data_IF_249428925963
#
_entry.id   IF_249428925963
#
_cell.length_a   1.000
_cell.length_b   1.000
_cell.length_c   1.000
_cell.angle_alpha   90.00
_cell.angle_beta   90.00
_cell.angle_gamma   90.00
#
_symmetry.space_group_name_H-M   'P 1'
#
loop_
_entity.id
_entity.type
_entity.pdbx_description
1 polymer ?
#
# COMPACT_ATOMS: atom_id res chain seq x y z
N UNK A 1 5.56 -14.91 26.95
CA UNK A 1 5.53 -15.63 25.47
C UNK A 1 5.28 -14.04 24.51
N UNK A 2 6.84 -14.07 23.91
CA UNK A 2 6.91 -12.79 23.39
C UNK A 2 6.28 -12.41 22.30
N UNK A 3 5.55 -12.08 21.54
CA UNK A 3 5.00 -11.59 20.57
C UNK A 3 6.32 -11.35 19.30
N UNK A 4 6.67 -12.45 18.66
CA UNK A 4 7.92 -12.58 18.03
C UNK A 4 7.27 -11.05 16.55
N UNK A 5 7.90 -10.12 16.40
CA UNK A 5 7.91 -9.16 15.49
C UNK A 5 7.37 -9.73 14.02
N UNK A 6 7.81 -10.85 13.63
CA UNK A 6 7.34 -11.33 12.52
C UNK A 6 6.04 -11.16 12.26
N UNK A 7 5.45 -11.78 13.13
CA UNK A 7 3.56 -12.21 12.92
C UNK A 7 2.84 -11.06 13.13
N UNK A 8 3.24 -10.16 13.89
CA UNK A 8 2.40 -8.98 13.97
C UNK A 8 2.55 -8.17 12.38
N UNK A 9 3.87 -8.08 11.73
CA UNK A 9 3.78 -7.71 10.18
C UNK A 9 3.48 -8.55 9.20
N UNK A 10 3.40 -9.96 9.58
CA UNK A 10 2.43 -10.86 8.77
C UNK A 10 1.04 -11.04 8.52
N UNK A 11 0.66 -9.82 9.88
CA UNK A 11 -1.26 -9.50 10.08
C UNK A 11 -1.54 -8.60 9.39
N UNK A 12 -0.67 -7.37 9.37
CA UNK A 12 -0.86 -6.01 9.21
C UNK A 12 -0.30 -6.38 7.15
N UNK A 13 0.63 -7.49 6.99
CA UNK A 13 0.38 -7.59 5.56
C UNK A 13 -0.45 -8.21 4.76
N UNK A 14 -0.89 -8.94 5.27
CA UNK A 14 -2.65 -9.55 5.09
C UNK A 14 -3.67 -9.07 5.44
N UNK A 15 -4.15 -8.16 5.73
CA UNK A 15 -5.28 -6.90 5.93
C UNK A 15 -4.69 -5.69 5.12
N UNK A 16 -3.48 -5.20 4.61
CA UNK A 16 -2.98 -4.56 3.31
C UNK A 16 -3.42 -4.87 2.13
N UNK A 17 -3.05 -6.52 2.06
CA UNK A 17 -3.02 -6.95 0.64
C UNK A 17 -4.76 -6.88 0.60
N UNK A 18 -5.50 -7.36 1.34
CA UNK A 18 -7.71 -7.84 1.49
C UNK A 18 -7.65 -6.63 1.30
N UNK A 19 -7.40 -4.83 1.75
CA UNK A 19 -7.33 -3.89 1.42
C UNK A 19 -7.53 -3.36 -0.44
N UNK A 20 -6.12 -3.73 -0.79
CA UNK A 20 -5.82 -3.73 -2.59
C UNK A 20 -6.38 -4.83 -2.80
N UNK A 21 -7.35 -5.75 -2.57
CA UNK A 21 -7.56 -6.94 -3.07
C UNK A 21 -9.43 -6.22 -3.19
N UNK A 22 -10.32 -5.75 -2.40
CA UNK A 22 -11.31 -5.02 -2.32
C UNK A 22 -11.72 -4.14 -2.45
N UNK A 23 -10.31 -3.34 -3.27
CA UNK A 23 -10.79 -2.28 -3.53
C UNK A 23 -9.59 -1.91 -5.29
N UNK A 24 -10.15 -2.65 -5.88
CA UNK A 24 -9.47 -2.45 -7.52
C UNK A 24 -8.98 -0.81 -7.91
N UNK A 25 -8.05 -0.56 -8.24
CA UNK A 25 -7.08 0.84 -8.16
C UNK A 25 -6.84 1.63 -7.19
N UNK A 26 -6.97 0.67 -6.09
CA UNK A 26 -6.34 1.61 -4.86
C UNK A 26 -5.28 2.05 -4.81
N UNK A 27 -4.69 3.46 -4.91
CA UNK A 27 -3.73 4.16 -5.16
C UNK A 27 -3.31 5.27 -3.74
N UNK A 28 -1.68 5.03 -2.88
CA UNK A 28 -1.29 5.33 -1.70
C UNK A 28 -0.10 5.79 -1.69
N UNK A 29 0.34 6.88 -1.58
CA UNK A 29 1.51 7.22 -1.24
C UNK A 29 1.97 6.62 0.07
N UNK A 30 3.48 6.70 0.29
CA UNK A 30 3.66 6.40 1.57
C UNK A 30 3.55 7.10 2.59
N UNK A 31 3.03 8.79 2.54
CA UNK A 31 2.96 9.09 3.22
C UNK A 31 0.98 8.91 3.81
N UNK A 32 0.26 8.43 3.12
CA UNK A 32 -0.93 7.98 3.09
C UNK A 32 -1.01 6.66 3.96
N UNK A 33 -0.21 5.77 3.07
CA UNK A 33 -0.09 4.19 3.80
C UNK A 33 0.36 4.60 5.68
N UNK A 34 1.16 4.96 5.72
CA UNK A 34 1.57 5.86 6.96
C UNK A 34 0.59 5.81 8.02
N UNK A 35 -0.42 6.97 7.04
CA UNK A 35 -1.70 7.08 8.09
C UNK A 35 -2.60 6.04 8.23
N UNK A 36 -2.80 5.51 6.91
CA UNK A 36 -3.61 4.16 7.04
C UNK A 36 -3.08 3.32 7.83
N UNK A 37 -2.14 3.10 8.10
CA UNK A 37 -1.67 1.65 8.66
C UNK A 37 -1.38 1.91 10.12
N UNK A 38 -1.15 3.35 10.44
CA UNK A 38 0.13 3.78 11.94
C UNK A 38 0.98 3.74 12.20
N UNK A 39 1.83 3.32 10.74
CA UNK A 39 3.21 2.68 10.31
C UNK A 39 4.75 3.92 10.88
N UNK A 40 5.59 3.69 11.68
CA UNK A 40 6.61 4.25 11.02
C UNK A 40 7.45 4.58 9.36
N UNK A 41 7.95 5.78 9.16
CA UNK A 41 8.36 5.75 7.59
C UNK A 41 9.52 4.47 7.87
N UNK A 42 10.40 4.03 8.85
CA UNK A 42 10.83 2.78 8.31
C UNK A 42 10.16 1.37 7.83
N UNK A 43 9.22 1.12 8.64
CA UNK A 43 8.53 -0.08 8.65
C UNK A 43 7.60 -0.21 7.58
N UNK A 44 6.83 1.19 7.43
CA UNK A 44 5.86 1.13 6.00
C UNK A 44 6.79 1.49 4.79
N UNK A 45 8.52 2.20 4.54
CA UNK A 45 8.71 1.49 3.31
C UNK A 45 9.38 0.05 3.00
N UNK A 46 9.43 -0.32 4.17
CA UNK A 46 10.17 -1.78 4.10
C UNK A 46 8.75 -2.71 3.48
N UNK A 47 7.55 -2.37 4.08
CA UNK A 47 6.46 -3.17 3.92
C UNK A 47 6.40 -2.84 2.38
N UNK A 48 6.11 -1.52 1.70
CA UNK A 48 5.77 -1.46 0.85
C UNK A 48 7.19 -1.62 -0.75
N UNK A 49 8.24 -1.98 -0.01
CA UNK A 49 9.41 -2.17 -0.69
C UNK A 49 9.03 -3.61 -1.10
N UNK A 50 8.87 -4.46 0.13
CA UNK A 50 8.76 -5.93 0.20
C UNK A 50 7.46 -6.60 -1.04
N UNK A 51 6.18 -5.67 -0.87
CA UNK A 51 5.19 -5.78 -2.04
C UNK A 51 5.28 -5.30 -3.78
N UNK A 52 6.72 -4.80 -3.57
CA UNK A 52 6.88 -4.14 -4.55
C UNK A 52 7.93 -5.02 -5.06
N UNK A 53 8.62 -5.50 -4.29
CA UNK A 53 9.64 -6.64 -4.98
C UNK A 53 8.90 -8.01 -5.08
N UNK A 54 8.09 -8.41 -4.46
CA UNK A 54 6.85 -9.34 -4.73
C UNK A 54 6.30 -9.05 -5.81
N UNK A 55 6.17 -7.99 -6.89
CA UNK A 55 5.52 -7.42 -7.69
C UNK A 55 3.79 -7.39 -7.67
N UNK A 56 3.44 -7.60 -5.93
CA UNK A 56 2.20 -7.24 -5.88
C UNK A 56 1.65 -6.00 -6.22
N UNK A 57 2.75 -5.00 -5.55
CA UNK A 57 2.62 -3.52 -6.02
C UNK A 57 3.49 -2.78 -6.73
N UNK A 58 3.37 -1.72 -7.40
CA UNK A 58 4.41 -0.75 -8.69
C UNK A 58 4.31 0.51 -8.05
N UNK A 59 4.97 1.14 -8.07
CA UNK A 59 5.39 2.27 -7.92
C UNK A 59 5.49 3.00 -8.87
N UNK A 60 4.42 4.70 -9.42
CA UNK A 60 4.03 5.36 -10.16
C UNK A 60 5.42 6.31 -9.99
N UNK A 61 5.74 7.14 -11.14
CA UNK A 61 6.26 8.48 -11.18
C UNK A 61 6.21 9.70 -10.14
N UNK A 62 4.80 9.27 -9.37
CA UNK A 62 4.64 10.04 -8.74
C UNK A 62 4.58 9.90 -7.17
N UNK A 63 5.48 8.65 -6.92
CA UNK A 63 5.91 7.92 -5.86
C UNK A 63 4.64 7.55 -5.16
N UNK A 64 3.57 7.42 -5.64
CA UNK A 64 2.44 6.39 -5.11
C UNK A 64 2.63 4.95 -5.77
N UNK A 65 1.95 3.78 -4.92
CA UNK A 65 2.37 2.60 -5.19
C UNK A 65 0.99 2.26 -5.59
N UNK A 66 0.34 1.21 -6.61
CA UNK A 66 -0.55 0.59 -6.73
C UNK A 66 -0.87 -0.79 -7.34
N UNK A 67 -1.71 -1.41 -7.00
CA UNK A 67 -1.52 -3.19 -7.31
C UNK A 67 -1.53 -3.32 -8.42
N UNK A 68 -0.39 -5.00 -8.81
CA UNK A 68 -0.02 -4.81 -10.18
C UNK A 68 -1.17 -5.83 -10.32
N UNK A 69 -2.40 -4.89 -10.99
CA UNK A 69 -3.44 -5.59 -11.79
C UNK A 69 -3.34 -6.71 -12.91
N UNK A 70 -2.70 -7.66 -12.98
CA UNK A 70 -2.57 -8.58 -14.29
C UNK A 70 -4.36 -8.68 -14.84
N UNK A 71 -4.29 -7.19 -15.29
CA UNK A 71 -5.19 -7.09 -16.36
C UNK A 71 -4.81 -6.19 -17.57
N UNK A 72 -5.38 -7.14 -18.80
CA UNK A 72 -4.84 -6.63 -19.85
C UNK A 72 -5.33 -5.13 -19.89
N UNK A 73 -4.56 -3.96 -21.03
CA UNK A 73 -3.89 -2.74 -21.04
C UNK A 73 -5.82 -2.19 -20.80
N UNK A 74 -6.60 -1.35 -19.86
CA UNK A 74 -7.82 -0.59 -19.87
C UNK A 74 -6.91 0.37 -19.01
N UNK A 75 -7.01 1.51 -19.76
CA UNK A 75 -6.23 2.82 -19.56
C UNK A 75 -7.18 2.80 -17.96
N UNK A 76 -6.31 2.97 -17.27
CA UNK A 76 -6.36 3.48 -15.73
C UNK A 76 -6.68 5.29 -15.50
N UNK A 77 -7.03 5.79 -16.35
CA UNK A 77 -7.80 7.39 -15.03
C UNK A 77 -7.92 7.17 -13.48
N UNK A 78 -6.59 7.50 -13.24
CA UNK A 78 -6.79 7.84 -11.46
C UNK A 78 -7.23 8.90 -11.41
N UNK A 79 -8.85 9.16 -11.18
CA UNK A 79 -9.67 10.03 -10.39
C UNK A 79 -8.15 10.21 -9.01
N UNK A 80 -7.69 11.42 -8.70
CA UNK A 80 -6.94 11.51 -7.55
C UNK A 80 -8.06 12.42 -6.45
N UNK A 81 -8.56 11.41 -6.27
CA UNK A 81 -9.56 11.78 -4.81
C UNK A 81 -8.54 12.55 -3.28
N UNK A 82 -8.23 13.43 -4.01
CA UNK A 82 -7.63 14.67 -2.93
C UNK A 82 -9.20 14.76 -2.08
N UNK A 83 -8.67 14.73 -0.45
CA UNK A 83 -9.28 15.51 0.60
C UNK A 83 -8.99 14.73 1.64
N UNK A 84 -8.18 15.49 2.86
CA UNK A 84 -8.46 15.73 4.49
C UNK A 84 -7.17 17.00 4.49
N UNK A 85 -8.00 17.98 4.67
CA UNK A 85 -6.96 19.05 5.20
C UNK A 85 -7.12 18.45 6.79
N UNK A 86 -5.42 19.09 7.11
CA UNK A 86 -5.38 19.10 8.70
C UNK A 86 -5.18 20.35 9.01
N UNK A 87 -6.43 21.03 10.19
CA UNK A 87 -6.28 22.01 11.23
C UNK A 87 -5.58 22.25 11.89
#
# INVERSE_FOLDING_TARGET
MTPEPSRANDEVLRRVQGEFLEMPGLRLTEAQARRLWGLDAASCGALLGALVDAKFLFRTRDGAFMRVEHATPVKATLKSRATIAAA
#
